data_IF_406994693427
#
_entry.id   IF_406994693427
#
_cell.length_a   1.000
_cell.length_b   1.000
_cell.length_c   1.000
_cell.angle_alpha   90.00
_cell.angle_beta   90.00
_cell.angle_gamma   90.00
#
_symmetry.space_group_name_H-M   'P 1'
#
loop_
_entity.id
_entity.type
_entity.pdbx_description
1 polymer ?
#
# COMPACT_ATOMS: atom_id res chain seq x y z
N UNK A 1 -23.32 -9.60 -30.07
CA UNK A 1 -21.91 -9.52 -30.50
C UNK A 1 -21.01 -8.19 -30.14
N UNK A 2 -20.78 -7.40 -29.25
CA UNK A 2 -19.78 -6.35 -29.72
C UNK A 2 -18.22 -6.70 -30.05
N UNK A 3 -18.11 -5.74 -31.52
CA UNK A 3 -17.53 -5.74 -31.76
C UNK A 3 -16.31 -4.83 -31.35
N UNK A 4 -15.16 -5.77 -31.41
CA UNK A 4 -13.94 -4.23 -30.41
C UNK A 4 -13.59 -3.38 -32.00
N UNK A 5 -13.41 -2.36 -31.71
CA UNK A 5 -12.97 -1.06 -32.39
C UNK A 5 -11.79 -1.26 -32.24
N UNK A 6 -10.84 -1.43 -33.30
CA UNK A 6 -9.40 -1.35 -32.89
C UNK A 6 -8.76 -0.39 -33.58
N UNK A 7 -9.26 0.85 -32.52
CA UNK A 7 -8.97 2.67 -32.72
C UNK A 7 -7.42 2.65 -32.86
N UNK A 8 -7.20 2.80 -34.00
CA UNK A 8 -5.65 3.12 -34.23
C UNK A 8 -5.07 4.83 -34.05
N UNK A 9 -5.08 4.73 -32.61
CA UNK A 9 -4.37 6.12 -32.02
C UNK A 9 -3.31 6.50 -32.49
N UNK A 10 -2.96 7.79 -33.45
CA UNK A 10 -1.85 8.39 -33.66
C UNK A 10 -1.27 9.35 -33.16
N UNK A 11 -0.34 9.33 -32.36
CA UNK A 11 0.39 10.45 -31.62
C UNK A 11 1.55 11.67 -32.70
N UNK A 12 0.89 12.79 -32.60
CA UNK A 12 1.89 13.45 -33.73
C UNK A 12 3.65 13.39 -32.60
N UNK A 13 4.33 14.05 -33.87
CA UNK A 13 5.33 14.11 -33.36
C UNK A 13 6.15 14.99 -32.65
N UNK A 14 5.18 16.24 -32.35
CA UNK A 14 5.66 17.41 -31.56
C UNK A 14 5.70 16.45 -29.98
N UNK A 15 4.32 15.96 -30.14
CA UNK A 15 3.71 15.74 -28.13
C UNK A 15 4.63 14.09 -27.96
N UNK A 16 5.42 13.49 -29.35
CA UNK A 16 6.14 12.55 -28.68
C UNK A 16 7.57 13.16 -28.30
N UNK A 17 7.96 14.14 -28.55
CA UNK A 17 8.91 14.53 -28.36
C UNK A 17 8.81 15.50 -26.57
N UNK A 18 7.77 15.97 -26.92
CA UNK A 18 7.37 16.45 -25.23
C UNK A 18 7.26 15.62 -24.16
N UNK A 19 7.21 14.01 -24.82
CA UNK A 19 6.66 13.49 -23.65
C UNK A 19 8.41 12.96 -23.62
N UNK A 20 9.19 12.35 -24.32
CA UNK A 20 10.49 12.39 -24.35
C UNK A 20 11.62 13.53 -23.27
N UNK A 21 10.97 14.10 -23.82
CA UNK A 21 12.10 15.30 -22.79
C UNK A 21 11.76 15.72 -21.64
N UNK A 22 10.34 14.99 -20.99
CA UNK A 22 10.40 15.41 -19.85
C UNK A 22 10.40 14.01 -19.14
N UNK A 23 10.34 12.85 -19.56
CA UNK A 23 11.04 11.46 -19.02
C UNK A 23 12.87 11.87 -19.15
N UNK A 24 13.25 12.64 -20.05
CA UNK A 24 14.93 13.14 -19.53
C UNK A 24 14.98 13.80 -18.35
N UNK A 25 13.97 14.80 -18.11
CA UNK A 25 14.29 15.85 -17.01
C UNK A 25 14.05 15.27 -15.74
N UNK A 26 12.82 14.72 -15.49
CA UNK A 26 12.02 14.21 -14.29
C UNK A 26 12.30 12.86 -14.07
N UNK A 27 13.04 11.97 -14.84
CA UNK A 27 13.37 10.98 -14.64
C UNK A 27 12.48 10.00 -13.94
N UNK A 28 11.16 10.17 -14.51
CA UNK A 28 9.75 9.45 -14.16
C UNK A 28 9.48 7.95 -14.63
N UNK A 29 8.84 7.29 -13.72
CA UNK A 29 8.10 5.92 -14.06
C UNK A 29 7.80 5.83 -15.51
N UNK A 30 7.90 5.12 -16.52
CA UNK A 30 7.30 5.27 -17.92
C UNK A 30 5.64 4.43 -17.74
N UNK A 31 5.34 3.98 -16.18
CA UNK A 31 4.15 3.77 -16.13
C UNK A 31 3.45 4.49 -16.00
N UNK A 32 4.04 6.05 -14.67
CA UNK A 32 3.65 6.74 -14.37
C UNK A 32 3.14 8.11 -15.40
N UNK A 33 4.51 8.25 -16.52
CA UNK A 33 4.17 8.81 -17.43
C UNK A 33 3.00 8.17 -18.69
N UNK A 34 3.25 7.28 -18.35
CA UNK A 34 1.98 6.53 -19.31
C UNK A 34 0.33 6.86 -18.76
N UNK A 35 0.43 7.01 -17.62
CA UNK A 35 -0.89 7.06 -16.90
C UNK A 35 -0.91 8.76 -16.96
N UNK A 36 -0.02 9.54 -17.10
CA UNK A 36 -0.40 10.94 -16.78
C UNK A 36 -0.98 11.72 -18.14
N UNK A 37 -0.38 10.78 -19.52
CA UNK A 37 -0.93 10.98 -20.55
C UNK A 37 -1.96 10.57 -21.16
N UNK A 38 -2.65 9.62 -20.52
CA UNK A 38 -3.58 8.86 -20.67
C UNK A 38 -2.84 7.91 -22.50
N UNK A 39 -1.69 7.41 -22.32
CA UNK A 39 -1.43 6.48 -23.38
C UNK A 39 -1.78 5.14 -23.35
N UNK A 40 -2.75 4.52 -24.16
CA UNK A 40 -3.23 3.27 -23.82
C UNK A 40 -2.15 1.99 -23.85
N UNK A 41 -1.14 2.17 -24.66
CA UNK A 41 0.13 1.38 -25.25
C UNK A 41 1.09 1.10 -24.15
N UNK A 42 1.24 0.14 -23.51
CA UNK A 42 2.32 -0.11 -22.43
C UNK A 42 3.54 -0.37 -23.09
N UNK A 43 3.62 -0.39 -24.32
CA UNK A 43 5.34 -0.60 -24.62
C UNK A 43 5.03 1.08 -25.93
N UNK A 44 4.26 1.85 -25.80
CA UNK A 44 4.12 2.71 -26.72
C UNK A 44 5.76 3.54 -26.95
N UNK A 45 5.92 4.19 -25.35
CA UNK A 45 6.78 5.00 -24.71
C UNK A 45 7.60 4.41 -24.68
N UNK A 46 8.10 3.22 -24.71
CA UNK A 46 9.54 2.58 -25.23
C UNK A 46 9.65 2.56 -26.40
N UNK A 47 8.73 2.10 -27.58
CA UNK A 47 8.99 1.93 -29.11
C UNK A 47 9.45 3.76 -29.27
N UNK A 48 9.01 4.91 -28.56
CA UNK A 48 9.13 6.08 -29.19
C UNK A 48 10.93 6.48 -28.25
N UNK A 49 11.38 6.64 -27.44
CA UNK A 49 12.88 6.17 -26.52
C UNK A 49 13.51 5.46 -27.23
N UNK A 50 13.21 4.40 -28.31
CA UNK A 50 14.32 3.18 -29.10
C UNK A 50 14.14 3.91 -30.25
N UNK A 51 12.96 4.67 -30.52
CA UNK A 51 13.11 5.32 -32.01
C UNK A 51 14.08 6.62 -32.16
N UNK A 52 14.00 7.16 -30.55
CA UNK A 52 14.89 8.29 -30.80
C UNK A 52 16.15 8.07 -29.92
N UNK A 53 16.66 6.87 -30.04
CA UNK A 53 18.19 6.64 -29.61
C UNK A 53 18.61 6.68 -27.90
N UNK A 54 17.22 7.10 -27.16
CA UNK A 54 17.79 6.89 -25.91
C UNK A 54 16.88 5.87 -25.09
N UNK A 55 17.62 5.05 -25.49
CA UNK A 55 17.16 3.29 -24.89
C UNK A 55 17.90 3.16 -23.35
N UNK A 56 18.96 4.06 -23.48
CA UNK A 56 19.53 3.69 -21.69
C UNK A 56 18.53 3.98 -20.85
N UNK A 57 17.74 5.16 -21.50
CA UNK A 57 16.80 5.88 -19.95
C UNK A 57 16.19 4.78 -19.66
N UNK A 58 15.50 4.07 -20.46
CA UNK A 58 14.34 2.74 -20.19
C UNK A 58 15.24 1.68 -19.20
N UNK A 59 16.46 1.38 -19.54
CA UNK A 59 16.97 0.25 -18.66
C UNK A 59 17.07 1.41 -17.05
N UNK A 60 17.76 2.55 -17.20
CA UNK A 60 17.76 3.25 -16.13
C UNK A 60 16.57 3.21 -15.06
N UNK A 61 15.34 3.52 -15.70
CA UNK A 61 14.20 4.02 -15.21
C UNK A 61 13.71 2.74 -14.29
N UNK A 62 13.66 1.57 -15.42
CA UNK A 62 13.50 -0.10 -14.66
C UNK A 62 14.12 -0.46 -13.55
N UNK A 63 15.33 0.17 -13.99
CA UNK A 63 16.36 -0.46 -12.58
C UNK A 63 16.04 0.29 -11.51
N UNK A 64 15.93 1.69 -11.18
CA UNK A 64 15.72 2.45 -10.67
C UNK A 64 14.22 2.01 -9.49
N UNK A 65 12.85 1.54 -10.55
CA UNK A 65 11.40 1.79 -9.76
C UNK A 65 11.71 0.08 -9.48
N UNK A 66 12.64 -0.81 -10.26
CA UNK A 66 13.07 -2.06 -9.18
C UNK A 66 13.77 -2.14 -8.14
N UNK A 67 14.77 -1.53 -7.30
CA UNK A 67 15.45 -1.51 -6.26
C UNK A 67 14.21 -0.63 -5.40
N UNK A 68 13.68 0.43 -5.82
CA UNK A 68 12.86 0.93 -4.98
C UNK A 68 11.13 0.16 -4.21
N UNK A 69 10.81 -0.80 -5.77
CA UNK A 69 10.10 -2.10 -5.16
C UNK A 69 10.48 -3.13 -3.94
N UNK A 70 11.74 -3.33 -4.52
CA UNK A 70 12.26 -4.18 -3.39
C UNK A 70 12.66 -3.52 -1.79
N UNK A 71 13.06 -2.74 -2.00
CA UNK A 71 13.30 -1.87 -0.90
C UNK A 71 11.63 -1.32 0.20
N UNK A 72 10.65 -1.12 -0.44
CA UNK A 72 9.84 -1.07 0.24
C UNK A 72 9.42 -2.48 0.46
N UNK A 73 9.34 -3.78 -0.11
CA UNK A 73 8.44 -4.81 0.16
C UNK A 73 9.39 -5.08 1.20
N UNK A 74 10.69 -5.24 1.40
CA UNK A 74 11.30 -5.21 2.64
C UNK A 74 10.58 -4.54 3.90
N UNK A 75 10.30 -3.05 3.47
CA UNK A 75 10.33 -2.43 4.69
C UNK A 75 8.34 -3.05 5.13
N UNK A 76 7.81 -3.33 4.89
CA UNK A 76 6.76 -4.01 4.74
C UNK A 76 6.68 -5.30 5.11
N UNK A 77 7.58 -6.22 4.92
CA UNK A 77 7.79 -7.23 5.86
C UNK A 77 8.12 -6.81 6.93
N UNK A 78 9.23 -6.43 7.38
CA UNK A 78 9.45 -6.11 8.41
C UNK A 78 8.33 -5.31 9.41
N UNK A 79 7.75 -4.77 9.09
CA UNK A 79 6.61 -3.51 9.34
C UNK A 79 5.81 -4.95 9.90
N UNK A 80 5.10 -5.55 8.73
CA UNK A 80 4.23 -7.01 9.33
C UNK A 80 4.69 -7.93 10.41
N UNK A 81 6.20 -8.02 9.92
CA UNK A 81 6.34 -9.19 11.17
C UNK A 81 6.43 -8.37 12.92
N UNK A 82 6.45 -6.83 12.76
CA UNK A 82 6.78 -6.53 14.51
C UNK A 82 5.33 -6.74 14.83
N UNK A 83 4.08 -6.27 13.83
CA UNK A 83 2.91 -5.91 14.01
C UNK A 83 2.34 -7.00 14.56
N UNK A 84 2.48 -8.61 13.74
CA UNK A 84 2.30 -9.65 14.05
C UNK A 84 2.84 -10.34 15.36
N UNK A 85 4.11 -9.93 15.71
CA UNK A 85 4.39 -9.97 17.21
C UNK A 85 3.66 -9.36 18.02
N UNK A 86 3.44 -7.90 18.26
CA UNK A 86 3.19 -7.07 19.06
C UNK A 86 1.41 -7.26 19.08
N UNK A 87 1.13 -8.18 17.83
CA UNK A 87 -0.52 -8.99 18.42
C UNK A 87 -0.22 -9.89 19.22
N UNK A 88 0.66 -10.41 18.74
CA UNK A 88 0.88 -12.15 19.63
C UNK A 88 0.91 -11.93 21.42
N UNK A 89 1.90 -11.29 21.43
CA UNK A 89 2.22 -10.55 22.63
C UNK A 89 1.07 -10.31 23.58
N UNK A 90 0.17 -9.23 22.82
CA UNK A 90 -0.91 -8.46 23.66
C UNK A 90 -2.17 -9.42 23.76
N UNK A 91 -2.30 -10.52 22.74
CA UNK A 91 -3.22 -11.74 22.81
C UNK A 91 -2.94 -12.52 24.18
N UNK A 92 -1.34 -12.66 24.16
CA UNK A 92 -0.99 -13.66 25.56
C UNK A 92 -1.17 -12.97 26.85
N UNK A 93 -0.93 -11.52 26.68
CA UNK A 93 -1.64 -11.22 27.98
C UNK A 93 -2.69 -10.70 28.25
N UNK A 94 -4.06 -10.52 27.18
CA UNK A 94 -5.50 -10.73 27.30
C UNK A 94 -5.66 -12.11 28.04
N UNK A 95 -5.20 -13.09 27.38
CA UNK A 95 -5.57 -14.66 27.77
C UNK A 95 -4.93 -14.66 29.10
N UNK A 96 -3.67 -14.25 29.56
CA UNK A 96 -3.27 -14.50 30.89
C UNK A 96 -4.12 -13.66 31.94
N UNK A 97 -4.56 -12.27 31.60
CA UNK A 97 -5.97 -11.36 32.25
C UNK A 97 -7.16 -12.31 32.26
N UNK A 98 -7.53 -12.87 31.49
CA UNK A 98 -9.04 -13.71 31.15
C UNK A 98 -8.98 -15.13 32.48
N UNK A 99 -7.38 -15.61 32.60
CA UNK A 99 -7.44 -16.91 33.03
C UNK A 99 -7.40 -16.15 34.75
N UNK A 100 -6.45 -15.41 35.19
CA UNK A 100 -6.67 -14.10 36.53
C UNK A 100 -7.94 -14.37 37.07
N UNK A 101 -8.66 -13.95 36.28
CA UNK A 101 -10.05 -13.16 36.95
C UNK A 101 -10.43 -14.72 36.82
N UNK A 102 -10.70 -15.49 36.15
CA UNK A 102 -11.45 -16.66 36.64
C UNK A 102 -11.40 -17.73 38.17
N UNK A 103 -10.08 -17.62 37.94
CA UNK A 103 -9.27 -18.11 39.10
C UNK A 103 -9.51 -17.52 40.43
N UNK A 104 -9.73 -16.09 40.04
CA UNK A 104 -10.13 -15.19 41.34
C UNK A 104 -11.54 -15.57 41.34
N UNK A 105 -12.37 -15.15 40.66
CA UNK A 105 -14.18 -15.70 40.53
C UNK A 105 -14.09 -16.73 41.31
N UNK A 106 -13.32 -17.81 41.12
CA UNK A 106 -13.41 -18.97 41.54
C UNK A 106 -13.21 -19.21 43.38
N UNK A 107 -12.01 -18.74 43.76
CA UNK A 107 -11.50 -18.47 45.12
C UNK A 107 -12.64 -17.66 45.71
N UNK A 108 -13.16 -16.65 45.39
CA UNK A 108 -13.50 -15.80 46.19
C UNK A 108 -15.01 -15.86 45.97
N UNK A 109 -15.55 -16.53 45.35
CA UNK A 109 -17.30 -16.91 44.87
C UNK A 109 -17.63 -15.49 44.15
N UNK A 110 -17.22 -14.47 43.60
CA UNK A 110 -17.63 -13.27 43.24
C UNK A 110 -17.39 -13.42 41.52
N UNK A 111 -18.53 -12.58 40.42
CA UNK A 111 -18.66 -12.13 39.74
C UNK A 111 -17.93 -10.77 39.22
N UNK A 112 -16.53 -10.93 39.24
CA UNK A 112 -15.23 -10.14 39.17
C UNK A 112 -15.58 -8.59 37.85
N UNK A 113 -16.27 -9.97 36.99
CA UNK A 113 -16.75 -8.89 35.53
C UNK A 113 -17.36 -8.21 35.66
N UNK A 114 -18.91 -8.25 36.80
CA UNK A 114 -19.71 -7.83 36.91
C UNK A 114 -20.03 -6.70 37.58
N UNK A 115 -19.16 -6.97 38.47
CA UNK A 115 -19.12 -6.01 39.63
C UNK A 115 -18.47 -4.34 39.59
N UNK A 116 -17.57 -4.71 38.60
CA UNK A 116 -17.06 -3.71 37.95
C UNK A 116 -17.11 -2.64 36.94
N UNK A 117 -18.21 -3.18 36.36
CA UNK A 117 -19.54 -2.77 35.52
C UNK A 117 -20.19 -2.04 35.83
N UNK A 118 -21.02 -1.99 37.16
CA UNK A 118 -21.73 -1.59 37.65
C UNK A 118 -22.18 -0.18 38.15
N UNK A 119 -20.82 0.11 38.62
CA UNK A 119 -20.35 1.36 39.41
C UNK A 119 -19.65 2.54 38.47
N UNK A 120 -19.66 2.46 37.42
CA UNK A 120 -20.01 3.02 36.23
C UNK A 120 -21.14 4.41 35.39
N UNK A 121 -21.73 3.47 35.94
CA UNK A 121 -23.40 3.60 35.47
C UNK A 121 -24.29 4.73 36.06
N UNK A 122 -23.86 4.90 37.65
CA UNK A 122 -24.36 5.48 38.99
C UNK A 122 -23.57 7.33 38.74
N UNK A 123 -23.49 7.81 37.69
CA UNK A 123 -22.50 9.01 37.90
C UNK A 123 -22.78 10.13 37.05
N UNK A 124 -24.32 10.05 36.34
CA UNK A 124 -24.45 11.52 35.78
C UNK A 124 -26.20 11.46 35.81
N UNK A 125 -26.91 11.83 36.45
CA UNK A 125 -28.09 12.50 36.71
C UNK A 125 -28.04 13.74 37.45
N UNK A 126 -28.14 14.61 37.12
CA UNK A 126 -28.90 16.23 38.05
C UNK A 126 -28.66 16.55 38.73
N UNK A 127 -28.15 17.67 39.18
CA UNK A 127 -28.66 19.26 39.20
C UNK A 127 -27.51 20.59 39.40
#
# INVERSE_FOLDING_TARGET
MTGIINQTIRYSLSFKHQVVREIEQNGLGLDFVRRKYGIKGSSTIQKWLRKFGKSHLIKQIIRIETMEEKDRIKHLEAEVKKLKLALADSMLAQRSLEVVIDEANKEYKTDLKKSFGESASAGSEKS
#
